data_IF_471381570559
#
_entry.id   IF_471381570559
#
_cell.length_a   1.000
_cell.length_b   1.000
_cell.length_c   1.000
_cell.angle_alpha   90.00
_cell.angle_beta   90.00
_cell.angle_gamma   90.00
#
_symmetry.space_group_name_H-M   'P 1'
#
loop_
_entity.id
_entity.type
_entity.pdbx_description
1 polymer ?
#
# COMPACT_ATOMS: atom_id res chain seq x y z
N UNK A 1 16.68 15.09 -5.61
CA UNK A 1 15.99 15.23 -4.37
C UNK A 1 14.79 16.26 -4.42
N UNK A 2 14.86 17.50 -4.72
CA UNK A 2 14.26 18.33 -5.17
C UNK A 2 13.09 18.27 -5.83
N UNK A 3 13.85 17.45 -7.26
CA UNK A 3 12.20 17.40 -8.24
C UNK A 3 11.06 16.32 -7.48
N UNK A 4 11.65 15.23 -6.98
CA UNK A 4 10.81 14.80 -6.04
C UNK A 4 9.69 15.32 -4.78
N UNK A 5 10.39 16.12 -4.26
CA UNK A 5 10.00 17.10 -2.95
C UNK A 5 8.63 17.92 -3.85
N UNK A 6 8.92 18.29 -5.22
CA UNK A 6 8.10 19.04 -5.57
C UNK A 6 7.10 18.63 -6.38
N UNK A 7 7.35 17.54 -6.96
CA UNK A 7 6.26 16.60 -7.30
C UNK A 7 5.37 15.83 -6.41
N UNK A 8 6.10 15.60 -4.96
CA UNK A 8 5.20 15.52 -4.09
C UNK A 8 3.92 16.72 -3.37
N UNK A 9 4.38 18.05 -3.29
CA UNK A 9 4.34 19.10 -2.73
C UNK A 9 2.64 19.04 -3.55
N UNK A 10 2.78 18.85 -4.97
CA UNK A 10 1.31 19.10 -5.93
C UNK A 10 0.18 17.38 -5.63
N UNK A 11 0.43 16.78 -4.13
CA UNK A 11 -0.36 15.73 -4.39
C UNK A 11 -0.51 14.51 -5.23
N UNK A 12 -0.77 13.32 -4.60
CA UNK A 12 -1.38 11.84 -5.98
C UNK A 12 -2.36 12.34 -6.70
N UNK A 13 -1.57 11.89 -7.54
CA UNK A 13 -2.89 12.12 -8.73
C UNK A 13 -3.95 10.91 -8.47
N UNK A 14 -5.48 10.82 -9.15
CA UNK A 14 -6.47 10.23 -8.90
C UNK A 14 -6.71 9.94 -10.53
N UNK A 15 -6.58 8.45 -11.00
CA UNK A 15 -6.93 8.49 -12.00
C UNK A 15 -8.14 7.27 -12.51
N UNK A 16 -8.87 7.47 -11.66
CA UNK A 16 -10.26 6.87 -11.81
C UNK A 16 -10.60 6.02 -12.53
N UNK A 17 -9.94 4.79 -11.78
CA UNK A 17 -9.48 3.70 -12.56
C UNK A 17 -9.56 2.44 -11.70
N UNK A 18 -10.34 1.36 -11.88
CA UNK A 18 -10.34 -0.02 -11.02
C UNK A 18 -9.32 -1.03 -10.86
N UNK A 19 -7.94 -0.58 -10.99
CA UNK A 19 -6.86 -1.28 -10.64
C UNK A 19 -6.82 -1.27 -9.22
N UNK A 20 -6.64 -2.57 -8.85
CA UNK A 20 -5.80 -2.97 -7.32
C UNK A 20 -4.95 -3.97 -7.25
N UNK A 21 -3.84 -3.74 -6.65
CA UNK A 21 -3.10 -4.79 -6.44
C UNK A 21 -2.95 -4.78 -4.66
N UNK A 22 -1.95 -5.47 -4.26
CA UNK A 22 -1.75 -6.07 -3.29
C UNK A 22 -0.46 -5.01 -2.33
N UNK A 23 -0.86 -4.22 -1.49
CA UNK A 23 -0.12 -3.25 -0.54
C UNK A 23 0.36 -4.17 0.41
N UNK A 24 1.69 -3.61 1.41
CA UNK A 24 1.89 -3.81 2.24
C UNK A 24 2.82 -2.52 3.08
N UNK A 25 1.76 -2.14 4.17
CA UNK A 25 2.45 -1.26 4.95
C UNK A 25 4.17 -1.42 5.33
N UNK A 26 5.14 -0.47 5.58
CA UNK A 26 6.65 -0.79 5.92
C UNK A 26 6.48 -1.51 7.45
N UNK A 27 6.09 -0.96 8.25
CA UNK A 27 5.84 -1.49 9.77
C UNK A 27 5.23 -2.82 10.04
N UNK A 28 4.38 -3.03 9.14
CA UNK A 28 3.64 -4.96 8.99
C UNK A 28 4.41 -5.18 8.53
N UNK A 29 5.11 -5.13 7.50
CA UNK A 29 6.47 -5.87 6.83
C UNK A 29 7.29 -6.44 7.92
N UNK A 30 7.69 -5.01 8.36
CA UNK A 30 9.38 -5.58 9.73
C UNK A 30 8.58 -6.52 10.58
N UNK A 31 7.32 -6.11 10.99
CA UNK A 31 6.97 -6.94 12.29
C UNK A 31 6.48 -8.31 11.43
N UNK A 32 6.57 -8.59 10.44
CA UNK A 32 6.40 -10.16 9.48
C UNK A 32 7.72 -10.67 9.82
N UNK A 33 8.67 -10.03 9.52
CA UNK A 33 9.86 -10.07 9.41
C UNK A 33 10.68 -10.31 10.69
N UNK A 34 10.59 -9.81 11.64
CA UNK A 34 10.80 -10.08 12.77
C UNK A 34 9.89 -11.27 13.80
N UNK A 35 9.03 -11.76 13.22
CA UNK A 35 8.24 -12.54 13.83
C UNK A 35 9.00 -14.03 13.28
N UNK A 36 9.18 -13.51 11.63
CA UNK A 36 9.70 -14.99 11.22
C UNK A 36 11.14 -15.52 11.61
N UNK A 37 12.19 -14.33 12.43
CA UNK A 37 12.85 -14.63 12.84
C UNK A 37 12.94 -14.74 13.99
N UNK A 38 12.34 -13.97 14.87
CA UNK A 38 12.00 -14.64 16.36
C UNK A 38 11.46 -16.42 16.60
N UNK A 39 10.97 -16.77 15.30
CA UNK A 39 9.81 -18.06 15.26
C UNK A 39 10.65 -18.99 14.50
N UNK A 40 11.96 -18.86 14.18
CA UNK A 40 12.82 -19.18 13.33
C UNK A 40 11.82 -20.50 12.45
N UNK A 41 11.48 -19.84 11.57
CA UNK A 41 10.48 -20.15 10.64
C UNK A 41 11.50 -21.15 9.49
N UNK A 42 11.18 -22.21 8.70
CA UNK A 42 11.58 -23.32 8.22
C UNK A 42 12.05 -22.39 6.94
N UNK A 43 13.02 -22.87 6.01
CA UNK A 43 13.59 -22.19 4.95
C UNK A 43 12.25 -22.31 4.55
N UNK A 44 12.43 -21.32 3.06
CA UNK A 44 11.16 -21.54 2.10
C UNK A 44 10.88 -20.22 0.86
N UNK A 45 9.89 -20.59 0.46
CA UNK A 45 9.80 -19.09 -0.36
C UNK A 45 7.72 -19.35 0.12
N UNK A 46 7.96 -17.53 1.10
CA UNK A 46 6.77 -16.96 1.78
C UNK A 46 6.52 -15.87 0.77
N UNK A 47 5.26 -15.67 0.61
CA UNK A 47 4.81 -14.40 -0.04
C UNK A 47 4.16 -13.79 1.59
N UNK A 48 5.05 -12.68 1.24
CA UNK A 48 4.74 -11.56 2.56
C UNK A 48 4.02 -10.16 2.05
N UNK A 49 2.63 -10.19 2.14
CA UNK A 49 1.23 -9.30 1.58
C UNK A 49 0.28 -9.19 2.17
N UNK A 50 -0.47 -8.25 1.96
CA UNK A 50 -1.83 -8.20 2.76
C UNK A 50 -2.60 -8.88 2.52
N UNK A 51 -2.66 -9.35 1.57
CA UNK A 51 -3.42 -10.47 0.51
C UNK A 51 -4.97 -10.37 0.47
N UNK A 52 -5.03 -8.70 0.29
CA UNK A 52 -6.31 -8.27 -0.11
C UNK A 52 -6.22 -7.40 -1.38
N UNK A 53 -7.08 -7.26 -1.90
CA UNK A 53 -7.73 -6.25 -3.06
C UNK A 53 -7.51 -4.62 -2.18
N UNK A 54 -6.28 -3.40 -2.70
CA UNK A 54 -6.22 -2.23 -2.58
C UNK A 54 -6.45 -1.61 -3.49
N UNK A 55 -7.38 -0.58 -3.89
CA UNK A 55 -7.32 0.13 -4.80
C UNK A 55 -6.31 1.14 -4.82
N UNK A 56 -5.27 1.27 -6.02
CA UNK A 56 -5.06 2.23 -6.29
C UNK A 56 -5.18 3.69 -5.84
N UNK A 57 -6.50 3.90 -6.26
CA UNK A 57 -7.35 5.58 -6.11
C UNK A 57 -7.49 5.72 -4.38
N UNK A 58 -7.79 4.24 -3.83
CA UNK A 58 -7.53 4.79 -2.01
C UNK A 58 -6.67 5.01 -2.10
N UNK A 59 -5.26 4.41 -2.07
CA UNK A 59 -3.73 4.77 -1.71
C UNK A 59 -3.92 6.00 -1.56
N UNK A 60 -3.93 6.36 -2.88
CA UNK A 60 -3.87 8.24 -3.82
C UNK A 60 -4.80 8.74 -2.62
N UNK A 61 -5.65 8.22 -2.07
CA UNK A 61 -6.95 9.50 -1.18
C UNK A 61 -6.44 9.39 0.11
N UNK A 62 -5.91 8.30 0.52
CA UNK A 62 -5.32 8.27 2.14
C UNK A 62 -4.04 8.68 1.85
N UNK A 63 -2.82 8.62 1.00
CA UNK A 63 -1.42 9.83 0.46
C UNK A 63 -1.96 11.46 0.88
N UNK A 64 -3.35 11.52 0.14
CA UNK A 64 -3.91 13.21 -0.03
C UNK A 64 -4.26 13.57 1.22
N UNK A 65 -4.58 12.73 2.02
CA UNK A 65 -5.58 13.20 3.18
C UNK A 65 -5.14 14.44 4.19
N UNK A 66 -4.08 14.98 4.11
CA UNK A 66 -3.52 16.35 4.54
C UNK A 66 -3.00 16.93 3.62
N UNK A 67 -2.89 16.81 1.99
CA UNK A 67 -3.13 17.56 1.26
C UNK A 67 -4.14 18.46 1.34
N UNK A 68 -3.44 19.75 1.51
CA UNK A 68 -4.89 20.80 1.20
C UNK A 68 -5.12 21.61 -0.09
N UNK A 69 -4.34 20.75 -1.02
CA UNK A 69 -4.89 21.40 -2.59
C UNK A 69 -5.35 20.21 -3.05
N UNK A 70 -6.29 20.62 -3.75
CA UNK A 70 -7.48 19.58 -4.40
C UNK A 70 -6.73 18.67 -5.47
N UNK A 71 -6.47 17.17 -4.81
CA UNK A 71 -6.10 16.50 -5.89
C UNK A 71 -6.26 16.44 -7.32
N UNK A 72 -5.59 16.48 -8.71
CA UNK A 72 -5.92 16.42 -9.75
C UNK A 72 -6.89 15.14 -9.94
N UNK A 73 -7.69 15.21 -10.57
CA UNK A 73 -8.76 14.08 -10.93
C UNK A 73 -8.10 13.55 -12.76
N UNK A 74 -7.37 12.96 -12.93
CA UNK A 74 -7.43 12.90 -14.47
C UNK A 74 -7.96 11.75 -14.65
N UNK A 75 -9.04 11.40 -15.67
CA UNK A 75 -9.56 10.26 -16.08
C UNK A 75 -8.01 9.67 -16.93
N UNK A 76 -8.31 8.49 -16.75
CA UNK A 76 -7.54 7.72 -17.79
C UNK A 76 -8.53 6.93 -19.10
N UNK A 77 -7.94 7.76 -19.81
CA UNK A 77 -8.46 7.27 -21.32
C UNK A 77 -7.75 5.87 -22.00
N UNK A 78 -6.61 5.15 -21.35
CA UNK A 78 -6.62 3.71 -21.31
C UNK A 78 -7.34 2.61 -21.11
N UNK A 79 -7.34 2.18 -21.39
CA UNK A 79 -8.27 1.03 -21.25
C UNK A 79 -6.70 -0.27 -20.52
N UNK A 80 -7.02 -0.02 -19.16
CA UNK A 80 -6.39 -0.89 -18.70
C UNK A 80 -6.59 -2.43 -18.46
N UNK A 81 -5.48 -3.37 -19.04
CA UNK A 81 -6.13 -4.83 -19.04
C UNK A 81 -6.06 -5.28 -17.23
N UNK A 82 -7.10 -5.97 -17.27
CA UNK A 82 -7.56 -6.93 -16.00
C UNK A 82 -6.23 -7.38 -15.92
N UNK A 83 -5.18 -7.42 -16.44
CA UNK A 83 -3.46 -8.48 -16.28
C UNK A 83 -2.67 -7.66 -14.65
N UNK A 84 -2.89 -6.10 -15.11
CA UNK A 84 -2.40 -5.09 -13.90
C UNK A 84 -3.12 -5.33 -12.49
N UNK A 85 -4.21 -6.16 -12.39
CA UNK A 85 -4.89 -6.27 -11.10
C UNK A 85 -4.34 -8.16 -10.36
N UNK A 86 -3.87 -7.36 -9.30
CA UNK A 86 -3.37 -8.81 -8.91
C UNK A 86 -3.73 -9.04 -7.10
N UNK A 87 -3.85 -9.78 -6.66
CA UNK A 87 -3.16 -10.20 -5.22
C UNK A 87 -2.24 -11.28 -4.94
N UNK A 88 -1.70 -11.43 -3.79
CA UNK A 88 -1.08 -12.55 -3.38
C UNK A 88 -1.27 -13.53 -2.69
N UNK A 89 -1.04 -14.89 -2.25
CA UNK A 89 -1.84 -15.66 -1.74
C UNK A 89 -0.63 -15.58 0.05
N UNK A 90 -0.67 -15.04 0.81
CA UNK A 90 0.13 -15.17 2.25
C UNK A 90 -0.32 -15.93 3.36
N UNK A 91 -1.04 -17.13 2.45
CA UNK A 91 -1.76 -18.40 3.89
C UNK A 91 -0.68 -18.83 4.47
N UNK A 92 0.47 -19.36 3.58
CA UNK A 92 1.53 -19.57 3.94
C UNK A 92 1.99 -19.30 5.28
N UNK A 93 2.61 -17.84 5.31
CA UNK A 93 3.07 -16.98 6.31
C UNK A 93 2.66 -16.91 7.47
N UNK A 94 1.05 -16.75 7.15
CA UNK A 94 0.11 -16.19 8.46
C UNK A 94 -0.08 -17.48 9.42
N UNK A 95 -0.72 -18.48 8.15
CA UNK A 95 -0.61 -19.56 9.61
C UNK A 95 0.60 -19.72 10.42
N UNK A 96 1.61 -19.38 9.99
CA UNK A 96 2.77 -19.45 10.86
C UNK A 96 2.85 -18.50 12.06
N UNK A 97 2.71 -17.62 11.97
CA UNK A 97 3.35 -16.08 12.63
C UNK A 97 1.96 -15.49 12.92
N UNK A 98 0.76 -16.02 12.92
CA UNK A 98 -0.30 -15.27 12.90
C UNK A 98 -0.73 -13.73 13.79
N UNK A 99 0.07 -12.95 12.88
CA UNK A 99 -0.12 -11.15 12.88
C UNK A 99 -1.28 -11.16 12.09
N UNK A 100 -2.09 -9.96 13.13
CA UNK A 100 -3.06 -9.54 12.65
C UNK A 100 -2.45 -8.49 11.03
N UNK A 101 -3.56 -8.60 9.87
CA UNK A 101 -2.78 -7.82 8.57
C UNK A 101 -4.30 -7.50 7.99
N UNK A 102 -4.15 -6.31 7.92
CA UNK A 102 -5.89 -5.59 7.63
C UNK A 102 -5.69 -4.17 6.99
N UNK A 103 -6.59 -3.37 6.24
CA UNK A 103 -6.68 -2.89 5.33
C UNK A 103 -6.88 -1.32 6.04
N UNK A 104 -7.11 -1.65 7.37
CA UNK A 104 -7.27 -0.54 8.36
C UNK A 104 -6.11 -0.04 8.64
N UNK A 105 -4.74 -0.64 8.78
CA UNK A 105 -3.61 -0.85 9.45
C UNK A 105 -3.12 -0.19 8.43
N UNK A 106 -3.56 -0.21 7.27
CA UNK A 106 -2.96 0.46 6.12
C UNK A 106 -3.23 1.44 5.45
N UNK A 107 -4.32 1.87 5.70
CA UNK A 107 -4.99 3.07 5.71
C UNK A 107 -4.63 4.47 6.94
N UNK A 108 -4.34 3.47 8.16
CA UNK A 108 -3.79 4.37 8.95
C UNK A 108 -2.06 5.19 9.01
N UNK A 109 -1.93 3.88 8.31
CA UNK A 109 0.14 4.53 7.89
C UNK A 109 0.31 5.63 6.47
N UNK A 110 -0.66 4.92 5.59
CA UNK A 110 -0.96 5.96 4.32
C UNK A 110 -1.48 7.89 5.08
N UNK A 111 -1.81 7.70 6.11
CA UNK A 111 -2.61 9.09 6.69
C UNK A 111 -1.52 9.39 7.59
N UNK A 112 -0.52 8.62 8.40
CA UNK A 112 0.37 9.38 8.97
C UNK A 112 1.56 9.69 8.18
N UNK A 113 1.96 9.13 6.74
CA UNK A 113 2.58 8.99 5.98
C UNK A 113 2.01 10.85 5.37
N UNK A 114 1.08 10.81 5.04
CA UNK A 114 -0.27 11.67 4.25
C UNK A 114 0.70 13.46 5.38
N UNK A 115 0.31 13.34 6.54
CA UNK A 115 0.94 14.49 7.72
C UNK A 115 2.20 14.82 7.56
N UNK A 116 2.90 13.64 7.21
CA UNK A 116 4.76 13.92 7.23
C UNK A 116 4.85 15.05 5.64
N UNK A 117 4.00 14.12 4.79
CA UNK A 117 4.11 15.02 3.39
C UNK A 117 3.82 16.36 3.02
N UNK A 118 2.50 16.77 3.72
CA UNK A 118 2.03 17.82 3.76
C UNK A 118 1.45 18.76 5.20
N UNK A 119 2.57 18.95 5.80
CA UNK A 119 2.66 19.73 7.19
C UNK A 119 3.09 21.41 6.49
#
# INVERSE_FOLDING_TARGET
IDIFKENIKKGFILRNHNIFKDFIGIQKFAEIIYAIIKKNVDGGIYNISLGKKVYVDDIAKWLNSYNKEKAKNVESKSSYYNTDCFTLNNKKIMKIIKIKNNIGELKKECIKISKILFK
#
